data_IF_668357538760
#
_entry.id   IF_668357538760
#
_cell.length_a   1.000
_cell.length_b   1.000
_cell.length_c   1.000
_cell.angle_alpha   90.00
_cell.angle_beta   90.00
_cell.angle_gamma   90.00
#
_symmetry.space_group_name_H-M   'P 1'
#
loop_
_entity.id
_entity.type
_entity.pdbx_description
1 polymer ?
#
# COMPACT_ATOMS: atom_id res chain seq x y z
N UNK A 1 17.24 -5.25 5.65
CA UNK A 1 16.69 -6.47 5.65
C UNK A 1 14.73 -5.91 4.77
N UNK A 2 14.85 -6.78 4.03
CA UNK A 2 13.21 -6.43 3.13
C UNK A 2 12.10 -6.99 3.40
N UNK A 3 11.45 -6.50 4.36
CA UNK A 3 9.88 -6.50 4.52
C UNK A 3 8.96 -6.45 3.40
N UNK A 4 8.13 -7.35 2.75
CA UNK A 4 7.06 -7.16 1.73
C UNK A 4 5.91 -7.27 3.23
N UNK A 5 4.58 -6.11 2.80
CA UNK A 5 3.52 -6.19 3.27
C UNK A 5 2.18 -5.76 2.39
N UNK A 6 1.39 -6.65 1.93
CA UNK A 6 -0.06 -6.56 1.23
C UNK A 6 -0.92 -6.44 1.97
N UNK A 7 -2.01 -4.96 1.30
CA UNK A 7 -3.33 -4.52 2.30
C UNK A 7 -3.90 -4.92 0.87
N UNK A 8 -5.17 -6.10 1.23
CA UNK A 8 -6.58 -5.95 0.30
C UNK A 8 -7.64 -6.04 0.51
N UNK A 9 -8.85 -5.80 0.12
CA UNK A 9 -10.05 -5.64 0.47
C UNK A 9 -10.61 -4.97 -0.60
N UNK A 10 -12.10 -3.69 -0.30
CA UNK A 10 -12.33 -3.44 -1.19
C UNK A 10 -12.35 -1.98 -1.78
N UNK A 11 -12.41 -1.44 -2.25
CA UNK A 11 -12.43 -0.18 -2.80
C UNK A 11 -13.59 0.96 -2.21
N UNK A 12 -13.23 1.93 -1.89
CA UNK A 12 -13.59 2.93 -0.26
C UNK A 12 -13.46 2.19 0.95
N UNK A 13 -12.72 0.76 1.35
CA UNK A 13 -12.72 0.72 2.87
C UNK A 13 -11.63 1.47 3.23
N UNK A 14 -10.59 1.88 2.87
CA UNK A 14 -9.12 2.15 3.11
C UNK A 14 -7.71 1.84 3.12
N UNK A 15 -8.18 0.54 1.60
CA UNK A 15 -7.18 -0.61 1.59
C UNK A 15 -5.65 0.57 1.21
N UNK A 16 -5.93 1.18 -0.06
CA UNK A 16 -4.86 2.07 -0.66
C UNK A 16 -3.98 3.05 0.72
N UNK A 17 -5.29 3.57 1.02
CA UNK A 17 -4.62 4.64 1.96
C UNK A 17 -3.90 4.55 3.28
N UNK A 18 -4.03 3.29 3.65
CA UNK A 18 -3.29 2.18 4.32
C UNK A 18 -1.81 1.67 4.47
N UNK A 19 -1.59 1.35 2.78
CA UNK A 19 -0.65 0.89 2.58
C UNK A 19 0.21 2.63 1.93
N UNK A 20 -0.17 3.81 1.57
CA UNK A 20 0.29 4.72 1.27
C UNK A 20 0.63 5.60 2.68
N UNK A 21 -0.13 5.13 3.55
CA UNK A 21 0.67 6.01 5.41
C UNK A 21 1.81 5.10 5.50
N UNK A 22 1.55 3.35 5.44
CA UNK A 22 2.86 2.94 5.59
C UNK A 22 4.07 3.28 4.88
N UNK A 23 3.96 3.24 3.81
CA UNK A 23 4.86 3.95 2.75
C UNK A 23 5.37 5.32 2.94
N UNK A 24 4.62 6.24 3.21
CA UNK A 24 5.10 7.55 3.83
C UNK A 24 6.08 7.65 4.72
N UNK A 25 5.28 7.15 5.70
CA UNK A 25 6.28 6.92 7.38
C UNK A 25 7.22 6.30 7.07
N UNK A 26 7.26 5.06 6.01
CA UNK A 26 8.96 4.60 6.34
C UNK A 26 10.07 5.42 5.55
N UNK A 27 9.08 5.81 4.65
CA UNK A 27 10.34 7.13 3.82
C UNK A 27 10.71 8.26 4.21
N UNK A 28 10.05 8.57 5.32
CA UNK A 28 9.97 9.88 6.07
C UNK A 28 11.39 9.35 7.41
N UNK A 29 10.93 8.31 7.78
CA UNK A 29 12.02 7.59 8.49
C UNK A 29 13.45 7.37 7.93
N UNK A 30 13.45 7.50 6.46
CA UNK A 30 14.73 7.15 5.46
C UNK A 30 15.02 6.05 5.10
N UNK A 31 13.84 5.26 5.15
CA UNK A 31 13.85 3.54 4.43
C UNK A 31 13.79 4.10 2.64
N UNK A 32 14.25 2.71 2.41
CA UNK A 32 14.03 2.49 1.03
C UNK A 32 12.33 2.05 0.97
N UNK A 33 11.16 2.20 0.01
CA UNK A 33 10.30 1.82 -0.02
C UNK A 33 9.75 1.51 -1.51
N UNK A 34 8.88 1.27 -1.55
CA UNK A 34 8.16 0.38 -2.89
C UNK A 34 6.64 0.25 -2.18
N UNK A 35 5.81 1.37 -2.99
CA UNK A 35 4.45 1.28 -3.01
C UNK A 35 3.55 0.78 -4.44
N UNK A 36 3.05 -0.21 -4.27
CA UNK A 36 2.35 -1.00 -5.77
C UNK A 36 0.58 -0.59 -5.32
N UNK A 37 -0.11 0.04 -5.47
CA UNK A 37 -1.41 -0.06 -5.70
C UNK A 37 -1.86 -0.78 -7.17
N UNK A 38 -2.80 -1.78 -7.13
CA UNK A 38 -3.88 -2.79 -7.65
C UNK A 38 -5.01 -1.91 -7.08
N UNK A 39 -5.81 -1.81 -8.13
CA UNK A 39 -7.76 -1.62 -8.44
C UNK A 39 -8.37 -1.57 -9.54
N UNK A 40 -9.10 -2.08 -9.53
CA UNK A 40 -9.93 -2.34 -10.73
C UNK A 40 -10.38 -0.65 -11.15
N UNK A 41 -10.91 -0.35 -12.60
CA UNK A 41 -11.95 0.73 -12.83
C UNK A 41 -12.81 1.02 -11.87
N UNK A 42 -13.26 -0.02 -11.07
CA UNK A 42 -14.07 0.48 -10.05
C UNK A 42 -13.48 1.45 -8.61
N UNK A 43 -13.50 2.59 -8.62
CA UNK A 43 -12.57 3.13 -7.39
C UNK A 43 -13.42 3.05 -6.25
N UNK A 44 -14.67 2.53 -5.92
CA UNK A 44 -15.59 2.10 -5.18
C UNK A 44 -16.37 0.58 -5.27
N UNK A 45 -16.15 -0.30 -4.40
CA UNK A 45 -16.90 -1.79 -4.40
C UNK A 45 -16.29 -2.42 -5.35
N UNK A 46 -15.26 -2.05 -6.01
CA UNK A 46 -13.94 -3.29 -6.56
C UNK A 46 -13.54 -4.01 -5.93
N UNK A 47 -12.41 -4.97 -6.30
CA UNK A 47 -11.10 -5.59 -5.34
C UNK A 47 -10.31 -4.38 -5.58
N UNK A 48 -9.60 -4.04 -4.32
CA UNK A 48 -8.62 -2.93 -4.11
C UNK A 48 -7.41 -3.84 -3.27
N UNK A 49 -6.20 -3.74 -3.89
CA UNK A 49 -5.06 -4.48 -3.33
C UNK A 49 -3.44 -3.18 -3.06
N UNK A 50 -2.91 -3.16 -2.30
CA UNK A 50 -1.59 -2.54 -2.49
C UNK A 50 -0.21 -3.70 -1.66
N UNK A 51 0.69 -3.65 -2.29
CA UNK A 51 1.72 -4.24 -2.05
C UNK A 51 3.03 -3.09 -1.82
N UNK A 52 3.35 -3.36 -0.13
CA UNK A 52 4.33 -1.98 -0.06
C UNK A 52 5.65 -2.98 0.77
N UNK A 53 6.87 -2.58 -0.04
CA UNK A 53 8.47 -3.45 0.02
C UNK A 53 8.86 -1.98 1.39
N UNK A 54 8.91 -2.59 2.36
CA UNK A 54 10.22 -1.41 2.96
C UNK A 54 11.65 -2.01 2.92
N UNK A 55 12.50 -1.54 2.94
CA UNK A 55 14.08 -1.95 2.70
C UNK A 55 14.85 -0.72 4.04
N UNK A 56 16.12 -1.08 5.20
CA UNK A 56 16.84 -0.43 5.54
C UNK A 56 17.90 0.34 4.48
#
# INVERSE_FOLDING_TARGET
MLIKTIFSGFGGQGVLSMGYTLATTAMLEGKHVTYFPLYGVEVRGGTANCTVAVAD
#
